data_IF_972342281749
#
_entry.id   IF_972342281749
#
_cell.length_a   1.000
_cell.length_b   1.000
_cell.length_c   1.000
_cell.angle_alpha   90.00
_cell.angle_beta   90.00
_cell.angle_gamma   90.00
#
_symmetry.space_group_name_H-M   'P 1'
#
loop_
_entity.id
_entity.type
_entity.pdbx_description
1 polymer ?
#
# COMPACT_ATOMS: atom_id res chain seq x y z
N UNK A 1 18.95 30.47 39.41
CA UNK A 1 17.06 30.46 40.19
C UNK A 1 16.74 29.24 38.76
N UNK A 2 16.08 28.44 39.03
CA UNK A 2 15.05 27.87 38.12
C UNK A 2 15.23 27.38 37.11
N UNK A 3 15.20 26.40 36.52
CA UNK A 3 15.00 24.69 36.23
C UNK A 3 13.43 24.37 36.11
N UNK A 4 13.12 24.52 34.84
CA UNK A 4 12.25 23.75 34.54
C UNK A 4 12.57 22.18 33.42
N UNK A 5 12.11 21.28 34.75
CA UNK A 5 11.73 19.99 34.32
C UNK A 5 10.87 19.49 32.98
N UNK A 6 11.52 19.32 31.74
CA UNK A 6 10.43 18.53 31.26
C UNK A 6 10.48 17.36 31.52
N UNK A 7 9.24 17.18 32.27
CA UNK A 7 8.44 15.89 32.54
C UNK A 7 8.24 15.12 31.14
N UNK A 8 9.40 13.94 31.05
CA UNK A 8 9.58 13.23 29.40
C UNK A 8 8.40 12.23 30.02
N UNK A 9 7.06 12.41 29.96
CA UNK A 9 6.31 11.20 30.22
C UNK A 9 6.78 10.03 29.18
N UNK A 10 8.14 9.14 29.43
CA UNK A 10 8.03 8.00 28.48
C UNK A 10 6.97 7.04 29.09
N UNK A 11 5.98 7.01 28.56
CA UNK A 11 4.93 5.84 28.12
C UNK A 11 5.61 4.58 27.43
N UNK A 12 6.28 3.74 29.11
CA UNK A 12 6.84 2.67 28.79
C UNK A 12 5.39 1.79 27.94
N UNK A 13 5.71 1.46 26.50
CA UNK A 13 5.22 0.22 25.84
C UNK A 13 5.56 -0.88 27.20
N UNK A 14 4.16 -1.64 27.78
CA UNK A 14 5.10 -2.84 28.01
C UNK A 14 4.05 -4.05 27.07
N UNK A 15 4.79 -3.76 26.14
CA UNK A 15 5.03 -4.90 24.92
C UNK A 15 4.72 -6.58 25.80
N UNK A 16 3.83 -6.85 26.13
CA UNK A 16 3.42 -8.36 26.89
C UNK A 16 3.59 -8.86 25.09
N UNK A 17 4.87 -9.50 25.16
CA UNK A 17 5.27 -10.57 23.96
C UNK A 17 4.11 -12.22 24.46
N UNK A 18 2.86 -11.79 24.16
CA UNK A 18 1.58 -13.18 24.10
C UNK A 18 1.47 -12.81 22.85
N UNK A 19 1.61 -13.23 21.83
CA UNK A 19 1.46 -13.56 20.10
C UNK A 19 -0.17 -13.47 20.17
N UNK A 20 -0.61 -12.38 20.22
CA UNK A 20 -2.25 -12.67 19.83
C UNK A 20 -1.93 -10.52 19.06
N UNK A 21 -2.91 -11.47 17.84
CA UNK A 21 -2.78 -10.23 16.28
C UNK A 21 -3.66 -9.35 17.31
N UNK A 22 -2.85 -7.84 16.14
CA UNK A 22 -4.06 -7.02 16.85
C UNK A 22 -5.49 -6.56 16.84
N UNK A 23 -5.92 -5.47 17.96
CA UNK A 23 -7.27 -5.85 17.62
C UNK A 23 -7.90 -5.27 16.13
N UNK A 24 -8.96 -5.25 15.99
CA UNK A 24 -9.80 -4.64 15.02
C UNK A 24 -9.60 -3.33 14.59
N UNK A 25 -9.29 -2.04 15.40
CA UNK A 25 -9.50 -0.89 15.77
C UNK A 25 -8.27 -0.70 15.70
N UNK A 26 -7.17 -1.25 16.28
CA UNK A 26 -5.33 -0.57 16.17
C UNK A 26 -5.36 -1.05 14.54
N UNK A 27 -6.09 -1.99 13.93
CA UNK A 27 -5.35 -2.32 12.50
C UNK A 27 -6.36 -1.25 11.91
N UNK A 28 -7.75 -0.99 11.87
CA UNK A 28 -8.15 0.41 11.11
C UNK A 28 -7.21 1.38 11.87
N UNK A 29 -6.49 1.75 12.39
CA UNK A 29 -5.98 3.39 13.05
C UNK A 29 -4.46 3.24 12.01
N UNK A 30 -4.18 1.51 12.22
CA UNK A 30 -2.70 1.76 11.56
C UNK A 30 -2.75 1.32 10.00
N UNK A 31 -3.72 1.00 9.55
CA UNK A 31 -4.13 1.34 8.04
C UNK A 31 -4.50 2.97 7.40
N UNK A 32 -4.94 3.72 8.23
CA UNK A 32 -5.63 4.93 8.24
C UNK A 32 -4.13 5.60 8.11
N UNK A 33 -3.19 5.41 9.01
CA UNK A 33 -1.67 6.33 9.49
C UNK A 33 -1.08 5.89 7.96
N UNK A 34 -1.47 4.37 7.25
CA UNK A 34 -0.36 4.30 6.40
C UNK A 34 -1.43 5.06 5.30
N UNK A 35 -2.41 5.14 4.74
CA UNK A 35 -3.18 5.94 4.06
C UNK A 35 -2.81 7.19 3.38
N UNK A 36 -2.92 8.01 4.91
CA UNK A 36 -2.52 9.11 5.30
C UNK A 36 -0.62 9.13 4.86
N UNK A 37 0.04 8.82 5.20
CA UNK A 37 1.40 8.93 4.81
C UNK A 37 1.95 8.30 3.77
N UNK A 38 0.97 7.60 3.05
CA UNK A 38 1.39 6.98 1.53
C UNK A 38 0.85 7.48 0.13
N UNK A 39 -0.36 8.06 0.52
CA UNK A 39 -1.30 8.23 -0.65
C UNK A 39 -0.48 10.00 -1.26
N UNK A 40 0.19 10.89 -0.62
CA UNK A 40 0.61 11.83 -1.08
C UNK A 40 1.99 11.75 -1.52
N UNK A 41 2.71 10.64 -1.22
CA UNK A 41 4.05 10.21 -1.70
C UNK A 41 3.92 9.32 -3.36
N UNK A 42 2.92 8.86 -3.39
CA UNK A 42 2.52 8.25 -5.17
C UNK A 42 2.40 9.63 -5.88
N UNK A 43 1.01 10.48 -5.50
CA UNK A 43 0.75 11.42 -6.05
C UNK A 43 2.01 12.81 -6.22
N UNK A 44 2.67 12.70 -5.11
CA UNK A 44 4.11 13.88 -5.55
C UNK A 44 5.22 12.85 -6.51
N UNK A 45 4.92 11.56 -6.83
CA UNK A 45 6.02 10.69 -7.65
C UNK A 45 4.96 11.15 -9.17
N UNK A 46 3.74 10.66 -8.97
CA UNK A 46 3.10 11.15 -10.51
C UNK A 46 3.28 12.48 -11.03
N UNK A 47 2.87 13.37 -10.26
CA UNK A 47 3.01 15.10 -9.94
C UNK A 47 4.62 15.45 -10.78
N UNK A 48 5.33 14.81 -10.47
CA UNK A 48 6.66 15.18 -10.79
C UNK A 48 7.07 14.62 -11.75
N UNK A 49 6.53 13.50 -12.26
CA UNK A 49 6.44 13.11 -13.95
C UNK A 49 5.63 13.43 -14.65
N UNK A 50 4.91 13.72 -14.37
CA UNK A 50 3.68 14.33 -15.30
C UNK A 50 4.22 16.38 -16.03
N UNK A 51 5.34 16.44 -15.07
CA UNK A 51 5.91 18.08 -15.20
C UNK A 51 7.01 17.82 -16.12
N UNK A 52 7.39 16.73 -16.64
CA UNK A 52 8.31 16.74 -17.80
C UNK A 52 7.80 16.51 -19.15
N UNK A 53 7.78 17.66 -19.70
CA UNK A 53 7.42 17.83 -21.34
C UNK A 53 7.58 16.87 -22.50
N UNK A 54 8.82 16.28 -22.16
CA UNK A 54 9.31 15.61 -22.92
C UNK A 54 10.35 14.44 -21.98
N UNK A 55 9.21 13.38 -21.75
CA UNK A 55 10.43 12.20 -20.46
C UNK A 55 10.91 10.96 -21.26
N UNK A 56 11.91 11.10 -20.78
CA UNK A 56 13.40 10.01 -21.26
C UNK A 56 13.11 9.01 -20.42
N UNK A 57 13.62 7.50 -21.00
CA UNK A 57 13.58 6.21 -20.60
C UNK A 57 13.96 6.59 -19.14
N UNK A 58 15.48 7.61 -18.98
CA UNK A 58 15.58 7.49 -17.37
C UNK A 58 15.19 7.84 -16.40
N UNK A 59 14.18 8.78 -17.07
CA UNK A 59 13.00 9.85 -16.40
C UNK A 59 11.40 8.59 -16.15
N UNK A 60 11.37 8.24 -16.80
CA UNK A 60 10.30 6.36 -16.86
C UNK A 60 11.14 5.59 -15.88
N UNK A 61 12.04 5.18 -15.71
CA UNK A 61 12.74 4.57 -15.01
C UNK A 61 12.88 4.81 -13.27
N UNK A 62 13.39 6.52 -13.64
CA UNK A 62 13.23 7.05 -12.14
C UNK A 62 12.13 6.59 -11.44
N UNK A 63 11.26 7.61 -12.16
CA UNK A 63 9.57 7.13 -11.38
C UNK A 63 9.20 5.95 -11.00
N UNK A 64 9.60 4.94 -11.92
CA UNK A 64 8.99 3.46 -11.04
C UNK A 64 9.99 3.09 -10.02
N UNK A 65 11.36 3.34 -9.78
CA UNK A 65 11.91 3.44 -8.54
C UNK A 65 11.52 3.93 -7.47
N UNK A 66 11.09 5.23 -8.00
CA UNK A 66 10.52 5.80 -6.64
C UNK A 66 9.61 5.03 -6.23
N UNK A 67 8.27 5.00 -7.17
CA UNK A 67 7.00 3.63 -6.35
C UNK A 67 7.31 2.78 -6.07
N UNK A 68 8.77 2.02 -6.46
CA UNK A 68 9.02 0.68 -5.78
C UNK A 68 9.37 1.00 -4.47
N UNK A 69 10.19 2.16 -3.91
CA UNK A 69 10.49 2.34 -2.75
C UNK A 69 9.15 2.52 -1.72
N UNK A 70 8.23 3.42 -2.16
CA UNK A 70 7.29 3.44 -1.55
C UNK A 70 6.29 2.01 -1.32
N UNK A 71 5.97 0.96 -2.44
CA UNK A 71 5.57 0.29 -2.49
C UNK A 71 6.04 -0.60 -1.40
N UNK A 72 7.48 -1.09 -1.74
CA UNK A 72 8.22 -1.50 -0.68
C UNK A 72 8.05 -1.28 1.12
N UNK A 73 8.06 0.34 1.07
CA UNK A 73 7.88 0.26 2.55
C UNK A 73 6.51 0.36 3.22
N UNK A 74 5.61 0.61 2.05
CA UNK A 74 4.03 0.11 2.42
C UNK A 74 3.99 -1.43 2.64
N UNK A 75 4.50 -2.45 2.11
CA UNK A 75 4.55 -3.61 1.77
C UNK A 75 4.64 -4.04 3.20
N UNK A 76 6.17 -3.46 4.26
CA UNK A 76 6.49 -3.69 5.20
C UNK A 76 5.79 -3.18 6.19
N UNK A 77 5.00 -2.36 6.20
CA UNK A 77 3.89 -1.57 7.06
C UNK A 77 2.69 -2.58 6.90
N UNK A 78 2.44 -3.02 5.84
CA UNK A 78 1.37 -4.19 6.31
C UNK A 78 1.17 -5.37 6.43
N UNK A 79 2.80 -5.65 6.67
CA UNK A 79 3.46 -7.16 7.09
C UNK A 79 2.98 -6.76 8.45
N UNK A 80 3.86 -5.59 9.17
CA UNK A 80 4.03 -5.37 10.78
C UNK A 80 1.99 -4.51 11.13
N UNK A 81 1.02 -4.89 10.58
CA UNK A 81 -0.06 -4.45 11.10
C UNK A 81 -0.76 -5.38 11.87
N UNK A 82 -0.46 -6.96 11.34
CA UNK A 82 -0.53 -8.00 12.58
C UNK A 82 -2.14 -8.17 12.44
N UNK A 83 -2.75 -8.55 11.04
CA UNK A 83 -4.29 -8.52 11.09
C UNK A 83 -4.84 -9.37 11.75
N UNK A 84 -6.20 -9.07 12.52
CA UNK A 84 -6.77 -9.94 13.34
C UNK A 84 -7.28 -11.20 12.40
N UNK A 85 -7.97 -12.54 13.07
CA UNK A 85 -8.60 -13.46 11.95
C UNK A 85 -9.93 -13.07 11.51
N UNK A 86 -10.66 -12.09 11.76
CA UNK A 86 -11.70 -11.42 11.28
C UNK A 86 -11.18 -10.80 9.91
N UNK A 87 -9.84 -10.05 9.77
CA UNK A 87 -9.33 -9.40 8.98
C UNK A 87 -8.44 -10.02 7.64
N UNK A 88 -7.93 -10.88 8.70
CA UNK A 88 -6.97 -11.78 7.65
C UNK A 88 -6.86 -12.17 5.97
N UNK A 89 -8.27 -12.39 5.80
CA UNK A 89 -8.39 -12.00 4.31
C UNK A 89 -8.27 -11.19 3.47
N UNK A 90 -8.63 -10.06 4.29
CA UNK A 90 -8.97 -8.76 3.18
C UNK A 90 -7.04 -8.18 3.65
N UNK A 91 -6.86 -8.59 4.39
CA UNK A 91 -5.31 -7.88 4.36
C UNK A 91 -4.10 -8.70 3.48
N UNK A 92 -4.48 -10.20 3.69
CA UNK A 92 -4.33 -10.75 2.32
C UNK A 92 -4.01 -10.32 0.94
N UNK A 93 -5.38 -9.99 0.41
CA UNK A 93 -5.77 -9.89 -1.02
C UNK A 93 -4.48 -8.73 -1.30
N UNK A 94 -4.83 -7.70 -0.48
CA UNK A 94 -3.79 -6.12 -0.10
C UNK A 94 -2.66 -7.02 -0.24
N UNK A 95 -1.96 -7.61 0.63
CA UNK A 95 -0.60 -7.98 0.71
C UNK A 95 0.05 -8.45 -0.94
N UNK A 96 -1.22 -9.51 -1.53
CA UNK A 96 -0.87 -10.22 -2.61
C UNK A 96 -0.30 -9.29 -3.67
N UNK A 97 -1.85 -8.04 -3.80
CA UNK A 97 -1.45 -7.04 -4.98
C UNK A 97 -0.58 -6.43 -4.94
N UNK A 98 -0.05 -5.66 -4.19
CA UNK A 98 0.78 -5.00 -3.67
C UNK A 98 2.46 -6.23 -3.91
N UNK A 99 2.07 -7.46 -3.53
CA UNK A 99 3.50 -7.81 -3.73
C UNK A 99 3.57 -8.41 -5.75
N UNK A 100 2.32 -8.40 -5.81
CA UNK A 100 2.33 -8.32 -7.96
C UNK A 100 2.70 -7.36 -8.19
N UNK A 101 2.63 -5.97 -8.03
CA UNK A 101 2.89 -4.96 -8.55
C UNK A 101 4.61 -4.58 -8.79
N UNK A 102 4.77 -4.69 -6.98
CA UNK A 102 6.36 -4.71 -6.56
C UNK A 102 7.13 -5.93 -7.98
N UNK A 103 7.00 -6.84 -8.09
CA UNK A 103 7.31 -7.97 -8.96
C UNK A 103 7.41 -7.16 -10.65
N UNK A 104 5.81 -6.53 -11.01
CA UNK A 104 5.86 -6.36 -12.07
C UNK A 104 6.94 -5.02 -12.36
N UNK A 105 6.79 -3.79 -11.81
CA UNK A 105 7.79 -3.20 -11.69
C UNK A 105 9.19 -2.99 -11.69
N UNK A 106 9.55 -3.98 -10.40
CA UNK A 106 11.41 -4.52 -10.61
C UNK A 106 11.50 -4.87 -12.27
N UNK A 107 10.59 -5.50 -12.83
CA UNK A 107 10.90 -6.21 -14.12
C UNK A 107 11.13 -5.38 -15.07
N UNK A 108 10.02 -4.07 -15.15
CA UNK A 108 10.31 -2.99 -15.84
C UNK A 108 11.56 -2.28 -15.28
N UNK A 109 12.04 -2.16 -14.25
CA UNK A 109 13.43 -1.29 -13.78
C UNK A 109 14.69 -2.69 -14.93
N UNK A 110 14.37 -3.48 -14.48
CA UNK A 110 15.53 -4.73 -14.61
C UNK A 110 15.45 -4.68 -16.14
N UNK A 111 14.39 -4.85 -16.68
CA UNK A 111 14.21 -4.93 -18.50
C UNK A 111 14.79 -3.21 -19.44
N UNK A 112 14.79 -2.44 -18.27
CA UNK A 112 15.29 -1.59 -19.23
C UNK A 112 17.11 -0.97 -19.34
N UNK A 113 17.57 -1.79 -18.50
CA UNK A 113 18.79 -1.90 -18.92
C UNK A 113 19.63 -2.57 -20.58
N UNK A 114 18.33 -3.15 -21.31
CA UNK A 114 18.31 -3.54 -22.61
C UNK A 114 17.64 -2.51 -23.31
N UNK A 115 16.93 -1.72 -23.38
CA UNK A 115 16.68 -0.82 -24.22
C UNK A 115 17.04 0.48 -23.82
N UNK A 116 16.90 1.31 -24.81
CA UNK A 116 17.09 3.03 -25.08
C UNK A 116 16.35 4.32 -24.54
N UNK A 117 15.57 3.97 -25.23
CA UNK A 117 13.76 4.48 -25.68
C UNK A 117 12.99 4.12 -24.72
N UNK A 118 11.43 4.85 -24.46
CA UNK A 118 10.69 4.72 -23.95
C UNK A 118 9.31 3.50 -24.95
N UNK A 119 10.13 4.01 -26.40
CA UNK A 119 8.97 3.31 -27.22
C UNK A 119 9.74 1.76 -27.46
N UNK A 120 10.89 1.75 -26.81
CA UNK A 120 11.29 0.21 -27.10
C UNK A 120 10.89 -0.54 -25.62
N UNK A 121 11.04 0.59 -24.43
CA UNK A 121 10.36 -0.25 -23.53
C UNK A 121 8.80 -0.75 -23.72
N UNK A 122 8.01 0.09 -24.00
CA UNK A 122 6.83 0.01 -24.53
C UNK A 122 6.31 -1.35 -25.31
N UNK A 123 7.71 -1.90 -26.03
CA UNK A 123 7.30 -3.35 -26.45
C UNK A 123 7.72 -4.86 -25.76
N UNK A 124 8.42 -4.25 -24.18
CA UNK A 124 9.04 -5.29 -23.79
C UNK A 124 7.68 -6.02 -23.59
N UNK A 125 7.85 -7.31 -22.74
CA UNK A 125 6.66 -8.38 -22.14
C UNK A 125 6.82 -7.77 -20.75
N UNK A 126 8.04 -7.22 -20.02
CA UNK A 126 8.12 -7.08 -18.77
C UNK A 126 6.95 -5.56 -18.90
N UNK A 127 6.80 -4.80 -19.47
CA UNK A 127 6.50 -3.17 -19.74
C UNK A 127 4.62 -3.93 -19.93
N UNK A 128 4.47 -4.80 -20.73
CA UNK A 128 3.16 -5.09 -20.87
C UNK A 128 2.34 -5.89 -19.49
N UNK A 129 3.18 -6.58 -18.76
CA UNK A 129 2.60 -7.27 -17.82
C UNK A 129 2.95 -6.19 -16.21
N UNK A 130 3.52 -4.96 -16.73
CA UNK A 130 3.29 -4.05 -15.36
C UNK A 130 1.70 -3.20 -15.53
N UNK A 131 1.65 -2.87 -17.15
CA UNK A 131 0.51 -2.14 -17.61
C UNK A 131 -0.70 -2.81 -17.10
N UNK A 132 -0.64 -4.22 -17.42
CA UNK A 132 -1.58 -5.30 -17.11
C UNK A 132 -2.19 -5.68 -15.87
N UNK A 133 -1.00 -5.47 -15.08
CA UNK A 133 -1.12 -5.00 -13.35
C UNK A 133 -1.98 -3.82 -12.83
N UNK A 134 -1.23 -3.06 -13.15
CA UNK A 134 -1.61 -1.69 -13.28
C UNK A 134 -3.38 -1.54 -13.36
N UNK A 135 -3.83 -2.05 -14.76
CA UNK A 135 -5.05 -1.92 -15.13
C UNK A 135 -6.14 -2.74 -14.13
N UNK A 136 -5.19 -4.15 -13.88
CA UNK A 136 -6.09 -5.24 -13.09
C UNK A 136 -6.28 -4.87 -11.66
N UNK A 137 -5.34 -3.30 -11.12
CA UNK A 137 -5.85 -3.20 -9.76
C UNK A 137 -6.93 -2.79 -9.41
N UNK A 138 -7.85 -2.54 -10.52
CA UNK A 138 -9.40 -2.17 -10.58
C UNK A 138 -10.38 -3.15 -10.52
N UNK A 139 -9.71 -3.90 -10.49
CA UNK A 139 -10.09 -5.98 -10.20
C UNK A 139 -10.25 -6.02 -9.09
N UNK A 140 -9.43 -5.34 -8.32
CA UNK A 140 -9.35 -5.42 -6.13
C UNK A 140 -10.10 -5.03 -5.72
N UNK A 141 -10.84 -3.94 -6.22
CA UNK A 141 -12.50 -3.67 -5.56
C UNK A 141 -13.64 -4.48 -5.83
N UNK A 142 -13.76 -5.14 -6.70
CA UNK A 142 -14.80 -6.53 -6.57
C UNK A 142 -14.65 -7.35 -5.19
N UNK A 143 -13.43 -7.92 -5.97
CA UNK A 143 -12.43 -9.51 -4.42
C UNK A 143 -12.34 -8.42 -3.61
N UNK A 144 -12.09 -7.46 -2.97
CA UNK A 144 -12.32 -6.94 -1.71
C UNK A 144 -13.41 -6.51 -1.24
N UNK A 145 -14.72 -5.94 -1.71
CA UNK A 145 -15.88 -5.83 -1.24
C UNK A 145 -16.63 -7.45 -1.21
N UNK A 146 -16.49 -8.09 -1.80
CA UNK A 146 -17.22 -9.53 -1.59
C UNK A 146 -16.55 -9.91 -0.63
N UNK A 147 -15.09 -10.11 0.05
CA UNK A 147 -14.88 -10.05 1.03
C UNK A 147 -15.88 -9.29 2.49
N UNK A 148 -16.06 -7.98 2.25
CA UNK A 148 -16.54 -7.07 3.20
C UNK A 148 -17.72 -7.39 2.63
N UNK A 149 -18.86 -8.01 2.30
CA UNK A 149 -19.90 -8.58 2.01
C UNK A 149 -19.89 -10.09 3.24
N UNK A 150 -19.10 -10.45 2.75
CA UNK A 150 -19.04 -11.93 4.00
C UNK A 150 -18.97 -11.66 4.92
N UNK A 151 -18.24 -10.52 5.61
CA UNK A 151 -17.63 -10.14 6.73
C UNK A 151 -18.91 -9.55 7.44
N UNK A 152 -20.11 -9.09 6.77
CA UNK A 152 -21.26 -8.23 7.14
C UNK A 152 -22.10 -9.98 7.43
N UNK A 153 -22.21 -10.74 6.52
CA UNK A 153 -23.05 -11.84 6.51
C UNK A 153 -22.87 -13.21 7.59
N UNK A 154 -21.41 -12.52 8.13
CA UNK A 154 -21.61 -13.05 9.60
C UNK A 154 -21.80 -12.62 10.92
N UNK A 155 -23.11 -11.43 10.97
CA UNK A 155 -23.53 -11.06 11.74
C UNK A 155 -23.09 -10.03 12.62
N UNK A 156 -21.62 -9.20 12.07
CA UNK A 156 -21.27 -8.28 12.88
C UNK A 156 -21.28 -7.00 12.33
N UNK A 157 -22.36 -6.57 11.42
CA UNK A 157 -23.41 -5.39 10.64
C UNK A 157 -22.66 -4.17 12.00
N UNK A 158 -22.84 -4.32 12.68
CA UNK A 158 -23.20 -3.01 13.85
C UNK A 158 -21.92 -2.48 14.44
N UNK A 159 -20.88 -3.30 14.52
CA UNK A 159 -19.22 -2.89 15.12
C UNK A 159 -18.60 -1.93 14.50
N UNK A 160 -18.57 -0.58 15.01
CA UNK A 160 -18.27 0.61 14.48
C UNK A 160 -17.18 0.62 13.21
N UNK A 161 -15.88 -0.57 13.83
CA UNK A 161 -14.55 -0.90 13.13
C UNK A 161 -15.13 -0.89 11.70
N UNK A 162 -15.93 -1.69 11.48
CA UNK A 162 -16.19 -2.44 9.67
C UNK A 162 -16.60 -1.17 8.97
N UNK A 163 -17.37 -0.02 9.34
CA UNK A 163 -17.68 0.98 8.40
C UNK A 163 -16.09 1.49 8.01
N UNK A 164 -15.52 1.82 9.29
CA UNK A 164 -13.79 2.21 9.54
C UNK A 164 -12.87 1.70 8.44
N UNK A 165 -13.09 0.27 8.61
CA UNK A 165 -12.29 -0.67 7.54
C UNK A 165 -12.27 0.03 6.37
N UNK A 166 -14.18 -0.23 6.13
CA UNK A 166 -14.75 0.21 4.74
C UNK A 166 -13.54 1.30 4.22
N UNK A 167 -13.95 2.54 5.31
CA UNK A 167 -13.42 3.69 4.32
C UNK A 167 -11.90 3.48 4.31
N UNK A 168 -11.46 3.05 5.28
CA UNK A 168 -9.60 2.78 4.95
C UNK A 168 -9.03 2.11 3.90
N UNK A 169 -9.69 1.10 3.54
CA UNK A 169 -9.22 0.18 2.33
C UNK A 169 -9.60 0.93 1.32
N UNK A 170 -10.60 1.53 0.88
CA UNK A 170 -11.52 2.60 0.30
C UNK A 170 -10.81 2.97 -0.34
N UNK A 171 -10.03 4.11 0.31
CA UNK A 171 -9.25 4.89 0.61
C UNK A 171 -7.66 4.32 0.24
N UNK A 172 -7.36 3.13 0.41
CA UNK A 172 -5.99 2.60 -0.12
C UNK A 172 -5.85 2.06 -1.57
N UNK A 173 -6.94 1.65 -1.67
CA UNK A 173 -7.27 1.22 -3.01
C UNK A 173 -7.67 1.78 -4.38
N UNK A 174 -8.24 3.10 -3.97
CA UNK A 174 -9.18 3.93 -4.40
C UNK A 174 -10.52 3.58 -5.37
N UNK A 175 -11.03 2.71 -4.92
CA UNK A 175 -12.68 2.24 -4.96
C UNK A 175 -13.52 2.70 -3.38
#
# INVERSE_FOLDING_TARGET
>A
MRGTLLAGTLLALVVTACGGSMSETEYVEGLNDLVTDTTPRFEAVYATYGQIAEPTLADLVARVEQELIIMNDVRGLFDALDPPDSIVEVNGIMVDTLGRLINVAEGVVEASNAVTTIAEMEQTPEFAAYQSVNAESDSMCPEVQAEFDKLSDRAVIDDPWISDLRLSVRAFIDC
#
